data_IF_535645769462
#
_entry.id   IF_535645769462
#
_cell.length_a   1.000
_cell.length_b   1.000
_cell.length_c   1.000
_cell.angle_alpha   90.00
_cell.angle_beta   90.00
_cell.angle_gamma   90.00
#
_symmetry.space_group_name_H-M   'P 1'
#
loop_
_entity.id
_entity.type
_entity.pdbx_description
1 polymer ?
#
# COMPACT_ATOMS: atom_id res chain seq x y z
N UNK A 1 -2.54 -7.84 -14.59
CA UNK A 1 -1.97 -8.08 -13.62
C UNK A 1 -2.31 -8.03 -12.37
N UNK A 2 -1.89 -9.50 -11.64
CA UNK A 2 -2.53 -10.18 -10.31
C UNK A 2 -1.31 -9.76 -9.30
N UNK A 3 -0.88 -8.77 -8.95
CA UNK A 3 -0.06 -8.40 -7.63
C UNK A 3 -0.18 -8.87 -6.09
N UNK A 4 -1.56 -8.62 -5.95
CA UNK A 4 -2.03 -9.05 -4.47
C UNK A 4 -2.68 -10.26 -4.99
N UNK A 5 -2.36 -11.06 -4.00
CA UNK A 5 -3.29 -12.60 -3.68
C UNK A 5 -4.02 -12.34 -2.23
N UNK A 6 -3.40 -12.15 -1.42
CA UNK A 6 -4.05 -11.80 -0.17
C UNK A 6 -3.92 -10.85 1.09
N UNK A 7 -5.48 -10.66 1.03
CA UNK A 7 -5.09 -9.36 2.80
C UNK A 7 -5.36 -9.81 3.35
N UNK A 8 -5.07 -9.94 4.94
CA UNK A 8 -5.16 -10.00 6.23
C UNK A 8 -4.97 -8.40 6.95
N UNK A 9 -6.54 -8.31 7.38
CA UNK A 9 -6.51 -6.82 8.48
C UNK A 9 -6.78 -7.21 9.69
N UNK A 10 -6.52 -6.92 10.93
CA UNK A 10 -7.22 -7.61 12.13
C UNK A 10 -6.80 -5.95 13.34
N UNK A 11 -7.56 -5.94 14.25
CA UNK A 11 -7.77 -4.81 14.94
C UNK A 11 -7.48 -3.58 14.54
N UNK A 12 -8.21 -3.15 13.28
CA UNK A 12 -8.89 -1.90 12.64
C UNK A 12 -10.20 -1.84 12.85
N UNK A 13 -10.58 -0.60 13.06
CA UNK A 13 -12.53 0.16 13.59
C UNK A 13 -13.01 -1.00 13.65
N UNK A 14 -13.85 -1.40 12.79
CA UNK A 14 -15.29 -2.54 12.53
C UNK A 14 -14.16 -3.97 12.60
N UNK A 15 -13.37 -3.86 12.27
CA UNK A 15 -12.71 -5.00 11.59
C UNK A 15 -12.00 -5.85 12.38
N UNK A 16 -12.04 -6.88 13.58
CA UNK A 16 -11.78 -8.02 14.33
C UNK A 16 -10.45 -8.30 13.62
N UNK A 17 -10.82 -9.14 12.90
CA UNK A 17 -10.25 -10.13 11.56
C UNK A 17 -10.81 -10.06 10.18
N UNK A 18 -9.86 -9.84 9.08
CA UNK A 18 -10.53 -10.37 7.78
C UNK A 18 -9.33 -10.25 7.49
N UNK A 19 -9.91 -11.62 6.60
CA UNK A 19 -9.01 -12.39 5.43
C UNK A 19 -9.72 -12.74 4.46
N UNK A 20 -9.07 -11.71 3.27
CA UNK A 20 -9.60 -11.55 1.89
C UNK A 20 -8.66 -12.46 1.04
N UNK A 21 -9.40 -13.59 0.21
CA UNK A 21 -8.52 -14.41 -0.24
C UNK A 21 -8.61 -14.14 -2.24
N UNK A 22 -8.20 -14.56 -3.37
CA UNK A 22 -8.34 -14.75 -4.80
C UNK A 22 -8.50 -12.91 -4.95
N UNK A 23 -7.80 -12.05 -4.45
CA UNK A 23 -8.14 -10.90 -4.63
C UNK A 23 -7.65 -10.50 -6.13
N UNK A 24 -8.39 -9.85 -7.04
CA UNK A 24 -8.16 -9.70 -8.40
C UNK A 24 -7.69 -8.46 -9.10
N UNK A 25 -7.50 -8.53 -10.36
CA UNK A 25 -8.06 -7.19 -11.16
C UNK A 25 -9.22 -6.17 -10.98
N UNK A 26 -9.90 -6.91 -10.40
CA UNK A 26 -11.25 -5.79 -10.02
C UNK A 26 -11.91 -6.76 -8.81
N UNK A 27 -11.97 -6.26 -8.02
CA UNK A 27 -11.85 -7.17 -6.39
C UNK A 27 -13.21 -5.91 -6.22
N UNK A 28 -14.86 -6.79 -5.86
CA UNK A 28 -15.71 -5.79 -5.76
C UNK A 28 -16.27 -6.39 -4.03
N UNK A 29 -16.21 -5.18 -3.14
CA UNK A 29 -16.85 -5.63 -1.87
C UNK A 29 -18.32 -4.99 -1.68
N UNK A 30 -19.06 -6.46 -1.39
CA UNK A 30 -20.70 -6.29 -1.21
C UNK A 30 -21.40 -6.47 -0.17
N UNK A 31 -21.94 -5.97 0.07
CA UNK A 31 -22.81 -5.71 1.47
C UNK A 31 -23.87 -4.51 2.58
N UNK A 32 -23.92 -4.75 3.66
CA UNK A 32 -24.81 -3.66 3.75
C UNK A 32 -23.56 -2.53 4.13
N UNK A 33 -24.75 -1.32 4.24
CA UNK A 33 -24.37 -0.09 5.01
C UNK A 33 -23.31 -0.31 6.09
N UNK A 34 -22.41 0.41 6.70
CA UNK A 34 -21.45 0.06 8.03
C UNK A 34 -21.30 -1.39 8.15
N UNK A 35 -21.52 -1.90 7.39
CA UNK A 35 -20.46 -3.53 7.68
C UNK A 35 -18.98 -3.17 7.29
N UNK A 36 -18.37 -2.47 7.09
CA UNK A 36 -16.98 -2.06 7.50
C UNK A 36 -16.50 -2.17 5.61
N UNK A 37 -17.01 -2.21 4.44
CA UNK A 37 -16.24 -2.27 3.26
C UNK A 37 -15.62 -1.25 3.25
N UNK A 38 -15.85 0.24 3.72
CA UNK A 38 -14.87 1.24 3.49
C UNK A 38 -13.68 1.21 4.47
N UNK A 39 -13.61 0.29 5.47
CA UNK A 39 -12.29 0.04 6.38
C UNK A 39 -11.88 -0.79 6.20
N UNK A 40 -11.84 -1.37 5.45
CA UNK A 40 -11.26 -2.41 3.93
C UNK A 40 -10.22 -1.39 3.63
N UNK A 41 -10.90 -1.12 2.57
CA UNK A 41 -10.13 0.33 1.84
C UNK A 41 -8.90 1.31 2.54
N UNK A 42 -9.64 1.93 3.99
CA UNK A 42 -8.92 2.56 4.80
C UNK A 42 -7.62 2.02 5.17
N UNK A 43 -7.89 0.73 5.39
CA UNK A 43 -7.06 -0.51 6.15
C UNK A 43 -5.89 -0.43 4.97
N UNK A 44 -6.16 -0.63 3.85
CA UNK A 44 -5.22 -0.83 2.59
C UNK A 44 -4.42 0.67 2.07
N UNK A 45 -5.36 1.48 2.18
CA UNK A 45 -4.46 3.17 2.61
C UNK A 45 -3.36 3.47 3.18
N UNK A 46 -3.94 3.14 4.55
CA UNK A 46 -2.74 2.96 5.42
C UNK A 46 -2.11 2.10 5.52
N UNK A 47 -1.80 0.88 5.08
CA UNK A 47 -1.24 0.11 4.53
C UNK A 47 0.14 1.00 3.64
N UNK A 48 -0.41 0.97 2.71
CA UNK A 48 0.47 1.18 1.65
C UNK A 48 1.00 3.10 1.79
N UNK A 49 0.28 3.81 2.15
CA UNK A 49 0.20 5.26 2.22
C UNK A 49 0.79 5.85 3.47
N UNK A 50 0.69 5.15 4.53
CA UNK A 50 0.94 5.60 6.19
C UNK A 50 -0.57 6.35 6.47
N UNK A 51 -1.75 6.55 5.69
CA UNK A 51 -3.32 7.42 6.41
C UNK A 51 -4.18 6.95 5.54
N UNK A 52 -5.11 7.00 6.37
CA UNK A 52 -6.39 6.49 6.17
C UNK A 52 -7.12 6.88 5.07
N UNK A 53 -7.05 7.93 4.72
CA UNK A 53 -7.45 9.01 3.65
C UNK A 53 -6.45 10.22 3.16
N UNK A 54 -6.34 10.95 2.05
CA UNK A 54 -5.31 11.87 1.67
C UNK A 54 -5.61 13.20 2.93
N UNK A 55 -4.04 12.88 3.70
CA UNK A 55 -4.53 13.92 4.89
C UNK A 55 -4.70 13.39 6.48
N UNK A 56 -5.31 12.10 6.58
CA UNK A 56 -6.29 12.21 7.72
C UNK A 56 -4.77 10.57 8.46
N UNK A 57 -4.27 11.27 9.24
CA UNK A 57 -3.33 10.59 9.58
C UNK A 57 -4.01 8.78 10.53
N UNK A 58 -3.18 8.12 11.21
CA UNK A 58 -3.62 6.94 12.12
C UNK A 58 -3.65 7.87 13.18
N UNK A 59 -5.29 7.64 13.48
CA UNK A 59 -5.56 7.99 15.08
C UNK A 59 -5.98 6.78 16.34
N UNK A 60 -5.39 5.79 17.21
CA UNK A 60 -5.41 4.97 17.73
C UNK A 60 -6.49 5.00 18.60
N UNK A 61 -6.69 5.73 19.30
CA UNK A 61 -8.23 6.15 19.63
C UNK A 61 -9.48 5.82 19.05
N UNK A 62 -9.51 6.28 18.18
CA UNK A 62 -10.68 5.95 16.88
C UNK A 62 -10.63 4.78 15.89
N UNK A 63 -9.47 4.47 15.40
CA UNK A 63 -9.24 2.98 14.60
C UNK A 63 -8.81 2.22 14.73
N UNK A 64 -8.07 2.10 16.16
CA UNK A 64 -8.14 0.78 16.78
C UNK A 64 -9.99 -0.17 17.01
N UNK A 65 -9.88 -1.52 16.64
CA UNK A 65 -10.83 -1.83 17.03
C UNK A 65 -10.62 -2.07 18.54
N UNK A 66 -12.22 -1.80 19.30
CA UNK A 66 -12.55 -1.93 20.26
C UNK A 66 -14.06 -2.56 20.94
N UNK A 67 -13.92 -3.79 21.12
CA UNK A 67 -15.09 -4.82 21.38
C UNK A 67 -15.79 -4.41 22.53
N UNK A 68 -14.61 -4.56 23.46
CA UNK A 68 -15.22 -4.12 24.88
C UNK A 68 -14.12 -3.31 25.53
N UNK A 69 -14.49 -1.90 26.17
CA UNK A 69 -13.03 -0.99 26.36
C UNK A 69 -12.79 -2.12 28.22
N UNK A 70 -13.64 -2.90 28.69
CA UNK A 70 -13.35 -3.42 29.84
C UNK A 70 -12.31 -4.91 29.67
N UNK A 71 -11.99 -5.32 28.29
CA UNK A 71 -10.90 -6.32 28.50
C UNK A 71 -9.51 -5.89 27.79
N UNK A 72 -8.61 -6.33 28.56
CA UNK A 72 -7.38 -5.10 28.57
C UNK A 72 -6.54 -6.15 27.34
N UNK A 73 -7.04 -5.88 26.11
CA UNK A 73 -6.49 -6.57 25.16
C UNK A 73 -5.17 -5.31 24.48
N UNK A 74 -4.27 -5.85 23.83
CA UNK A 74 -3.33 -5.35 23.35
C UNK A 74 -3.67 -4.85 21.91
N UNK A 75 -3.22 -3.11 22.41
CA UNK A 75 -3.91 -2.76 21.49
C UNK A 75 -3.05 -2.41 20.04
N UNK A 76 -3.31 -3.36 19.30
CA UNK A 76 -2.87 -3.85 17.71
C UNK A 76 -3.38 -3.41 16.83
N UNK A 77 -2.96 -2.63 15.91
CA UNK A 77 -3.44 -2.88 14.56
C UNK A 77 -2.33 -3.31 13.45
N UNK A 78 -3.19 -4.50 13.01
CA UNK A 78 -2.28 -5.03 11.61
C UNK A 78 -2.68 -5.11 10.53
N UNK A 79 -2.15 -4.94 9.32
CA UNK A 79 -2.76 -5.19 7.56
C UNK A 79 -1.52 -5.88 7.26
N UNK A 80 -1.60 -7.04 6.72
CA UNK A 80 -0.89 -7.76 5.82
C UNK A 80 -1.23 -8.18 4.51
N UNK A 81 -0.82 -7.99 3.30
CA UNK A 81 -0.57 -8.12 2.06
C UNK A 81 0.59 -9.49 1.63
N UNK A 82 -0.05 -10.06 0.96
CA UNK A 82 0.82 -11.32 0.43
C UNK A 82 0.82 -11.08 -1.23
N UNK A 83 2.10 -10.98 -1.64
CA UNK A 83 2.28 -10.13 -3.27
C UNK A 83 2.82 -11.11 -3.59
N UNK A 84 2.59 -11.42 -5.07
CA UNK A 84 3.21 -12.39 -6.35
C UNK A 84 3.80 -11.18 -7.19
N UNK A 85 5.07 -11.07 -7.51
CA UNK A 85 5.37 -10.29 -8.47
C UNK A 85 5.29 -11.02 -9.82
N UNK A 86 4.96 -10.32 -10.96
CA UNK A 86 4.40 -10.73 -12.36
C UNK A 86 6.18 -11.44 -12.95
N UNK A 87 6.33 -12.61 -13.32
CA UNK A 87 7.40 -12.93 -14.01
C UNK A 87 8.46 -12.20 -14.87
N UNK A 88 8.00 -11.09 -15.43
CA UNK A 88 8.64 -9.96 -15.98
C UNK A 88 9.02 -8.77 -15.36
N UNK A 89 8.70 -8.71 -13.60
CA UNK A 89 9.18 -7.61 -12.68
C UNK A 89 10.72 -7.83 -12.31
N UNK A 90 11.48 -7.12 -12.92
CA UNK A 90 13.15 -7.20 -12.55
C UNK A 90 13.27 -6.08 -11.34
N UNK A 91 13.73 -6.92 -10.41
CA UNK A 91 14.01 -5.99 -9.37
C UNK A 91 15.24 -5.52 -9.48
N UNK A 92 15.70 -4.18 -9.30
CA UNK A 92 17.08 -3.68 -9.95
C UNK A 92 17.91 -3.91 -8.73
N UNK A 93 19.37 -4.45 -8.73
CA UNK A 93 19.90 -3.79 -8.00
C UNK A 93 20.04 -3.18 -7.05
N UNK A 94 19.85 -2.34 -6.93
CA UNK A 94 19.87 -1.19 -6.08
C UNK A 94 18.48 -1.09 -4.61
N UNK A 95 17.63 -2.11 -4.96
CA UNK A 95 16.55 -3.05 -3.92
C UNK A 95 16.87 -4.42 -3.54
N UNK A 96 18.08 -4.98 -2.96
CA UNK A 96 18.80 -5.98 -2.89
C UNK A 96 17.75 -6.95 -2.01
N UNK A 97 17.11 -5.97 -0.63
CA UNK A 97 16.40 -6.78 -0.03
C UNK A 97 15.06 -6.80 -0.26
N UNK A 98 14.59 -6.27 -1.21
CA UNK A 98 13.37 -6.84 -1.73
C UNK A 98 13.65 -8.13 -2.71
N UNK A 99 14.81 -8.17 -3.54
CA UNK A 99 15.30 -9.16 -4.23
C UNK A 99 15.45 -10.25 -3.75
N UNK A 100 15.69 -10.45 -2.46
CA UNK A 100 15.96 -11.67 -1.57
C UNK A 100 14.90 -12.28 -1.36
N UNK A 101 13.46 -11.47 -1.09
CA UNK A 101 12.22 -12.50 -0.93
C UNK A 101 11.98 -13.02 -1.95
N UNK A 102 12.35 -12.91 -3.57
CA UNK A 102 11.79 -13.67 -4.28
C UNK A 102 10.47 -13.32 -5.18
N UNK A 103 10.16 -14.10 -5.87
CA UNK A 103 8.66 -13.95 -6.46
C UNK A 103 7.27 -13.96 -5.64
N UNK A 104 7.31 -14.40 -4.92
CA UNK A 104 6.17 -14.54 -3.55
C UNK A 104 6.58 -14.14 -2.15
N UNK A 105 6.33 -13.23 -1.62
CA UNK A 105 6.13 -12.70 0.08
C UNK A 105 4.56 -12.08 0.51
N UNK A 106 5.12 -12.26 1.77
CA UNK A 106 3.75 -11.64 2.68
C UNK A 106 4.93 -10.00 3.58
N UNK A 107 4.52 -8.93 3.18
CA UNK A 107 4.77 -7.80 3.61
C UNK A 107 3.49 -7.90 4.90
N UNK A 108 3.97 -7.25 5.79
CA UNK A 108 3.19 -7.09 7.22
C UNK A 108 3.38 -5.38 7.37
N UNK A 109 2.53 -4.64 8.03
CA UNK A 109 2.43 -3.25 8.43
C UNK A 109 1.75 -3.13 9.44
N UNK A 110 2.43 -3.31 11.05
CA UNK A 110 1.35 -3.05 12.08
C UNK A 110 2.24 -1.62 12.66
N UNK A 111 1.07 -1.43 13.29
CA UNK A 111 1.20 -0.04 14.63
C UNK A 111 0.63 -0.94 16.08
N UNK A 112 1.49 -0.95 16.85
CA UNK A 112 1.17 -0.24 18.58
C UNK A 112 1.18 0.84 19.22
N UNK A 113 1.13 1.42 20.59
CA UNK A 113 1.06 1.73 21.51
C UNK A 113 2.71 1.32 21.90
N UNK A 114 3.30 2.46 22.35
CA UNK A 114 4.45 2.49 23.18
C UNK A 114 4.03 2.80 24.87
N UNK A 115 5.13 2.84 25.55
CA UNK A 115 4.88 3.15 27.09
C UNK A 115 4.20 4.78 27.36
N UNK A 116 4.61 5.40 26.00
CA UNK A 116 3.98 6.67 26.35
C UNK A 116 3.09 7.17 25.75
N UNK A 117 2.22 6.04 24.91
CA UNK A 117 1.11 5.98 24.06
C UNK A 117 1.41 6.76 23.07
N UNK A 118 2.39 6.60 22.74
CA UNK A 118 2.56 7.13 20.85
C UNK A 118 2.26 6.11 19.83
N UNK A 119 1.94 6.09 19.18
CA UNK A 119 1.66 5.03 17.49
C UNK A 119 3.32 4.91 17.42
N UNK A 120 3.72 3.25 17.43
CA UNK A 120 4.49 3.10 16.59
C UNK A 120 4.10 1.72 15.72
N UNK A 121 4.90 2.43 14.48
CA UNK A 121 5.01 1.71 13.71
C UNK A 121 6.09 0.53 13.50
N UNK A 122 5.75 -0.87 13.06
CA UNK A 122 6.96 -1.77 12.48
C UNK A 122 6.29 -2.71 10.96
N UNK A 123 7.35 -2.61 10.39
CA UNK A 123 7.55 -3.07 9.15
C UNK A 123 7.96 -4.31 8.77
N UNK A 124 7.74 -5.65 8.15
CA UNK A 124 8.18 -6.38 8.28
C UNK A 124 7.96 -7.58 6.99
N UNK A 125 8.79 -8.62 6.55
CA UNK A 125 8.62 -9.59 5.42
C UNK A 125 8.41 -10.67 5.54
N UNK A 126 7.64 -11.62 5.42
CA UNK A 126 8.34 -12.93 5.45
C UNK A 126 8.17 -13.62 4.28
N UNK A 127 8.64 -14.65 3.62
CA UNK A 127 8.51 -15.67 2.87
C UNK A 127 8.37 -17.42 3.34
N UNK A 128 7.32 -18.32 2.85
CA UNK A 128 6.49 -19.10 3.63
C UNK A 128 6.45 -19.07 4.68
N UNK A 129 5.94 -18.12 5.16
CA UNK A 129 5.70 -18.08 6.81
C UNK A 129 6.52 -17.73 8.00
N UNK A 130 8.01 -17.79 7.06
CA UNK A 130 9.30 -17.47 7.61
C UNK A 130 9.70 -16.02 7.84
N UNK A 131 9.98 -15.38 8.90
CA UNK A 131 10.33 -13.44 8.75
C UNK A 131 11.87 -13.89 7.96
N UNK A 132 11.83 -12.77 7.14
CA UNK A 132 13.09 -12.45 6.90
C UNK A 132 13.88 -11.32 7.36
N UNK A 133 15.49 -11.21 8.22
CA UNK A 133 16.44 -10.31 8.88
C UNK A 133 16.08 -8.84 8.09
N UNK A 134 16.47 -8.94 6.98
CA UNK A 134 15.92 -7.23 6.53
C UNK A 134 14.75 -7.26 5.60
N UNK A 135 13.91 -7.87 6.09
CA UNK A 135 11.94 -7.58 6.10
C UNK A 135 11.35 -6.14 6.01
N UNK A 136 12.27 -5.61 7.04
CA UNK A 136 11.47 -4.47 7.31
C UNK A 136 12.01 -3.13 6.38
N UNK A 137 13.30 -3.28 6.09
CA UNK A 137 13.95 -2.48 4.54
C UNK A 137 12.90 -3.22 3.46
N UNK A 138 13.03 -4.39 3.04
CA UNK A 138 12.80 -4.83 1.76
C UNK A 138 10.99 -4.48 1.61
N UNK A 139 10.22 -4.34 2.77
CA UNK A 139 8.96 -3.96 2.83
C UNK A 139 8.99 -2.25 2.72
N UNK A 140 9.82 -1.65 2.96
CA UNK A 140 9.75 -0.43 2.91
C UNK A 140 10.30 0.26 1.26
N UNK A 141 11.29 -0.58 0.93
CA UNK A 141 12.03 -0.61 -0.63
C UNK A 141 10.70 -0.81 -1.53
N UNK A 142 9.83 -2.36 -1.18
CA UNK A 142 8.46 -2.07 -1.84
C UNK A 142 7.19 -1.76 -1.96
N UNK A 143 6.97 -0.77 -0.88
CA UNK A 143 5.95 0.54 -0.45
C UNK A 143 6.70 1.51 -1.18
N UNK A 144 8.05 1.77 -1.62
CA UNK A 144 8.43 3.23 -2.22
C UNK A 144 7.96 2.59 -3.84
N UNK A 145 8.16 1.41 -4.21
CA UNK A 145 7.73 0.57 -5.44
C UNK A 145 6.20 0.96 -6.35
N UNK A 146 5.69 1.01 -5.03
CA UNK A 146 4.04 0.81 -5.26
C UNK A 146 3.28 2.96 -4.74
N UNK A 147 2.60 2.99 -6.26
CA UNK A 147 1.79 4.20 -5.65
C UNK A 147 0.24 3.63 -5.28
N UNK A 148 -0.38 3.37 -4.29
CA UNK A 148 -1.73 3.44 -3.78
C UNK A 148 -2.51 4.46 -3.84
N UNK A 149 -3.24 4.54 -4.31
CA UNK A 149 -4.46 5.44 -4.54
C UNK A 149 -5.96 5.15 -3.90
N UNK A 150 -6.12 6.15 -2.57
CA UNK A 150 -7.38 6.08 -2.32
C UNK A 150 -8.38 6.62 -3.15
N UNK A 151 -9.06 6.80 -3.60
CA UNK A 151 -10.80 6.63 -4.18
C UNK A 151 -11.66 7.07 -3.05
N UNK A 152 -11.99 8.29 -2.69
CA UNK A 152 -13.36 8.64 -1.78
C UNK A 152 -14.55 8.59 -2.74
N UNK A 153 -15.59 8.01 -1.65
CA UNK A 153 -17.10 8.24 -2.35
C UNK A 153 -17.56 9.56 -2.78
N UNK A 154 -17.70 9.52 -4.20
CA UNK A 154 -18.42 11.39 -4.11
C UNK A 154 -17.12 12.26 -4.96
N UNK A 155 -16.36 11.98 -5.45
CA UNK A 155 -15.43 12.14 -6.54
C UNK A 155 -15.97 12.20 -7.96
N UNK A 156 -16.20 13.30 -8.94
CA UNK A 156 -16.38 13.70 -10.02
C UNK A 156 -14.56 12.80 -11.04
N UNK A 157 -15.91 11.69 -11.43
CA UNK A 157 -14.35 10.81 -12.33
C UNK A 157 -13.62 11.90 -13.37
N UNK A 158 -14.28 12.74 -14.07
CA UNK A 158 -13.69 13.76 -14.93
C UNK A 158 -12.75 14.60 -14.00
N UNK A 159 -12.74 14.93 -12.99
CA UNK A 159 -11.59 15.26 -11.62
C UNK A 159 -10.60 14.80 -11.95
N UNK A 160 -10.84 13.58 -11.06
CA UNK A 160 -9.50 12.20 -11.03
C UNK A 160 -9.27 11.91 -12.55
N UNK A 161 -9.60 11.87 -13.32
CA UNK A 161 -8.85 11.50 -14.26
C UNK A 161 -7.70 12.92 -15.06
N UNK A 162 -8.35 14.25 -14.69
CA UNK A 162 -7.43 15.12 -15.23
C UNK A 162 -6.02 15.48 -14.04
N UNK A 163 -6.32 15.00 -12.69
CA UNK A 163 -5.86 15.23 -11.67
C UNK A 163 -4.45 13.82 -12.11
N UNK A 164 -5.12 12.74 -12.29
CA UNK A 164 -4.32 11.17 -12.10
C UNK A 164 -3.42 11.95 -13.68
N UNK A 165 -4.13 11.89 -15.08
CA UNK A 165 -3.08 12.03 -15.93
C UNK A 165 -1.82 13.23 -16.23
N UNK A 166 -1.87 13.93 -15.46
CA UNK A 166 -0.99 14.62 -14.64
C UNK A 166 -0.34 14.11 -13.58
N UNK A 167 -0.32 13.64 -12.32
CA UNK A 167 0.52 12.43 -11.68
C UNK A 167 0.77 11.30 -12.26
N UNK A 168 0.20 10.63 -13.43
CA UNK A 168 1.17 9.77 -14.31
C UNK A 168 2.11 9.91 -15.25
N UNK A 169 2.04 11.35 -15.57
CA UNK A 169 2.14 12.20 -16.84
C UNK A 169 3.78 12.74 -15.90
N UNK A 170 3.76 13.50 -15.12
CA UNK A 170 4.52 13.54 -14.30
C UNK A 170 5.73 12.46 -13.31
N UNK A 171 5.08 10.94 -13.23
CA UNK A 171 5.40 10.29 -12.96
C UNK A 171 6.72 9.85 -13.97
N UNK A 172 5.83 9.61 -15.28
CA UNK A 172 6.74 9.24 -16.32
C UNK A 172 7.66 10.10 -17.04
N UNK A 173 7.07 11.51 -16.85
CA UNK A 173 8.19 12.69 -17.42
C UNK A 173 9.63 11.97 -16.35
N UNK A 174 9.78 12.40 -14.97
CA UNK A 174 10.51 12.35 -14.28
C UNK A 174 11.05 10.97 -14.30
N UNK A 175 10.63 9.66 -14.85
CA UNK A 175 11.08 8.64 -14.63
C UNK A 175 11.94 8.73 -16.41
N UNK A 176 11.52 9.36 -17.32
CA UNK A 176 12.05 9.70 -18.41
C UNK A 176 13.50 10.61 -18.46
N UNK A 177 13.40 11.47 -18.07
CA UNK A 177 14.56 12.80 -17.38
C UNK A 177 15.77 12.05 -16.90
N UNK A 178 15.25 10.50 -16.51
CA UNK A 178 16.60 9.91 -16.03
C UNK A 178 17.26 9.21 -16.67
N UNK A 179 17.20 8.66 -17.70
CA UNK A 179 17.48 8.16 -18.72
C UNK A 179 17.51 9.08 -20.25
N UNK A 180 19.32 9.12 -19.94
CA UNK A 180 19.92 10.36 -20.55
C UNK A 180 19.77 10.14 -22.09
N UNK A 181 19.31 9.16 -22.53
CA UNK A 181 19.41 9.19 -24.49
C UNK A 181 18.01 10.14 -24.47
N UNK A 182 17.01 10.41 -23.71
CA UNK A 182 15.61 11.30 -24.16
C UNK A 182 15.88 11.94 -24.34
N UNK A 183 16.86 13.10 -23.66
CA UNK A 183 17.05 14.28 -24.01
C UNK A 183 17.27 14.83 -25.72
N UNK A 184 18.08 14.14 -26.30
CA UNK A 184 18.43 14.07 -27.91
C UNK A 184 17.04 14.05 -28.28
N UNK A 185 16.04 12.71 -28.26
CA UNK A 185 15.08 12.76 -29.35
C UNK A 185 13.72 14.13 -28.96
N UNK A 186 13.89 14.79 -27.30
CA UNK A 186 13.50 16.08 -27.10
C UNK A 186 13.94 17.03 -27.93
N UNK A 187 15.25 16.87 -28.37
CA UNK A 187 15.91 18.25 -29.31
C UNK A 187 15.22 18.08 -30.47
N UNK A 188 14.77 16.94 -31.28
CA UNK A 188 14.55 16.54 -32.32
C UNK A 188 12.89 16.61 -32.37
N UNK A 189 12.13 16.29 -31.38
CA UNK A 189 10.56 16.69 -31.17
C UNK A 189 10.41 18.43 -31.10
N UNK A 190 11.33 19.08 -30.74
CA UNK A 190 11.41 20.42 -30.59
C UNK A 190 11.85 21.08 -31.55
N UNK A 191 12.07 20.24 -32.29
CA UNK A 191 12.89 21.06 -33.98
C UNK A 191 11.58 20.66 -34.88
N UNK A 192 11.15 19.39 -35.12
CA UNK A 192 10.02 19.00 -35.58
C UNK A 192 8.64 19.70 -35.40
N UNK A 193 8.13 20.94 -34.33
CA UNK A 193 7.10 21.25 -33.95
C UNK A 193 7.57 23.06 -34.15
N UNK A 194 8.36 23.53 -34.28
CA UNK A 194 8.79 25.28 -34.97
C UNK A 194 7.93 25.32 -36.65
#
# INVERSE_FOLDING_TARGET
MQLIRKIEIRGFRSLYRVDLQGVGALTALVGPNSCGKSNVLRALSLFFNGELEPGVPLDFARDHYEENPRIRQRKQIEVSVEIELPARFRVRNEFAPLRSLGARFRLRRSWDLDKQKRPREHLGASVDGKPVADGDEACRQFLSLVAYRYIPNRRVPSAILREESQAIASSIFSRMKKDSHSAALLEDLAAASG
#
